data_IF_129273448707
#
_entry.id   IF_129273448707
#
_cell.length_a   1.000
_cell.length_b   1.000
_cell.length_c   1.000
_cell.angle_alpha   90.00
_cell.angle_beta   90.00
_cell.angle_gamma   90.00
#
_symmetry.space_group_name_H-M   'P 1'
#
loop_
_entity.id
_entity.type
_entity.pdbx_description
1 polymer ?
#
# COMPACT_ATOMS: atom_id res chain seq x y z
N UNK A 1 -46.06 31.69 44.68
CA UNK A 1 -44.58 31.59 44.69
C UNK A 1 -44.52 30.60 43.80
N UNK A 2 -43.69 30.17 42.52
CA UNK A 2 -43.46 29.31 41.83
C UNK A 2 -41.86 29.10 41.95
N UNK A 3 -41.50 27.37 42.08
CA UNK A 3 -39.94 27.29 41.73
C UNK A 3 -40.58 25.90 40.55
N UNK A 4 -40.13 26.08 38.91
CA UNK A 4 -39.29 26.06 38.12
C UNK A 4 -39.10 24.85 37.27
N UNK A 5 -39.52 24.52 36.63
CA UNK A 5 -39.89 22.94 35.78
C UNK A 5 -38.17 22.67 34.83
N UNK A 6 -36.93 23.47 35.45
CA UNK A 6 -35.81 23.96 34.87
C UNK A 6 -34.52 22.24 34.50
N UNK A 7 -34.88 21.50 35.50
CA UNK A 7 -33.62 20.80 35.88
C UNK A 7 -33.89 19.87 35.51
N UNK A 8 -35.85 19.04 35.07
CA UNK A 8 -35.19 17.89 34.40
C UNK A 8 -35.33 17.88 32.84
N UNK A 9 -35.27 19.11 32.48
CA UNK A 9 -34.98 19.77 30.40
C UNK A 9 -33.67 19.47 30.71
N UNK A 10 -32.52 20.07 31.41
CA UNK A 10 -31.35 20.55 31.62
C UNK A 10 -30.80 18.69 31.31
N UNK A 11 -31.14 17.86 32.77
CA UNK A 11 -30.57 16.57 32.57
C UNK A 11 -31.01 15.75 31.02
N UNK A 12 -32.18 15.77 30.44
CA UNK A 12 -32.72 15.29 28.71
C UNK A 12 -31.91 16.40 27.71
N UNK A 13 -31.41 17.08 28.23
CA UNK A 13 -30.20 17.68 26.72
C UNK A 13 -28.97 17.71 27.28
N UNK A 14 -28.40 16.96 28.56
CA UNK A 14 -26.78 16.41 28.57
C UNK A 14 -26.99 14.81 28.11
N UNK A 15 -28.27 14.02 28.31
CA UNK A 15 -28.37 13.02 27.64
C UNK A 15 -28.26 12.84 26.26
N UNK A 16 -28.86 13.94 25.72
CA UNK A 16 -28.79 13.75 23.89
C UNK A 16 -27.65 14.29 23.74
N UNK A 17 -26.91 15.15 24.24
CA UNK A 17 -25.74 15.61 23.77
C UNK A 17 -24.50 14.54 24.09
N UNK A 18 -24.70 13.54 25.26
CA UNK A 18 -23.41 12.70 25.33
C UNK A 18 -23.99 11.33 24.12
N UNK A 19 -25.27 11.24 24.12
CA UNK A 19 -25.31 10.11 22.99
C UNK A 19 -25.37 10.79 21.32
N UNK A 20 -25.14 12.02 20.98
CA UNK A 20 -24.27 12.48 19.87
C UNK A 20 -22.81 12.65 19.58
N UNK A 21 -22.30 12.47 21.01
CA UNK A 21 -20.81 12.31 21.02
C UNK A 21 -20.58 11.55 20.64
N UNK A 22 -21.23 9.99 21.18
CA UNK A 22 -20.87 8.22 21.32
C UNK A 22 -21.21 7.84 19.97
N UNK A 23 -22.37 8.44 18.87
CA UNK A 23 -21.92 8.31 17.88
C UNK A 23 -21.23 8.91 16.74
N UNK A 24 -20.98 10.03 17.53
CA UNK A 24 -19.79 11.13 16.42
C UNK A 24 -18.39 10.36 16.83
N UNK A 25 -18.15 9.34 18.51
CA UNK A 25 -16.85 8.79 18.36
C UNK A 25 -16.83 7.64 17.70
N UNK A 26 -18.35 6.52 17.53
CA UNK A 26 -18.17 5.79 16.95
C UNK A 26 -18.19 5.24 15.40
N UNK A 27 -18.45 6.90 14.55
CA UNK A 27 -18.17 7.27 13.30
C UNK A 27 -17.01 7.30 12.99
N UNK A 28 -16.44 8.19 13.89
CA UNK A 28 -14.79 8.69 13.86
C UNK A 28 -14.05 7.09 14.02
N UNK A 29 -14.06 6.73 15.34
CA UNK A 29 -13.40 4.99 15.32
C UNK A 29 -13.35 4.20 14.40
N UNK A 30 -14.67 4.23 13.11
CA UNK A 30 -14.91 3.77 11.88
C UNK A 30 -14.01 4.09 10.65
N UNK A 31 -13.77 5.26 11.30
CA UNK A 31 -12.77 6.18 10.20
C UNK A 31 -11.33 6.13 10.44
N UNK A 32 -11.39 5.53 11.92
CA UNK A 32 -9.67 5.29 12.19
C UNK A 32 -9.53 4.05 12.84
N UNK A 33 -9.91 2.66 12.33
CA UNK A 33 -9.99 1.24 12.69
C UNK A 33 -8.51 1.05 11.69
N UNK A 34 -7.30 1.26 12.84
CA UNK A 34 -6.11 1.33 12.37
C UNK A 34 -5.73 -0.67 10.78
N UNK A 35 -5.27 -0.49 10.19
CA UNK A 35 -5.71 -1.52 9.12
C UNK A 35 -5.48 -3.16 10.04
N UNK A 36 -6.55 -3.54 10.50
CA UNK A 36 -6.39 -4.41 11.49
C UNK A 36 -5.69 -5.67 11.15
N UNK A 37 -4.25 -5.94 11.83
CA UNK A 37 -3.76 -6.55 11.12
C UNK A 37 -4.43 -8.55 10.92
N UNK A 38 -4.63 -8.70 9.70
CA UNK A 38 -5.23 -10.07 9.85
C UNK A 38 -4.36 -11.35 9.46
N UNK A 39 -4.57 -12.00 11.04
CA UNK A 39 -3.77 -13.41 11.13
C UNK A 39 -4.02 -14.79 10.40
N UNK A 40 -4.86 -14.42 9.23
CA UNK A 40 -5.42 -15.59 8.70
C UNK A 40 -3.80 -15.94 7.51
N UNK A 41 -3.75 -17.31 7.84
CA UNK A 41 -2.61 -17.58 7.08
C UNK A 41 -2.30 -17.36 5.65
N UNK A 42 -3.36 -17.69 4.54
CA UNK A 42 -3.30 -17.26 3.05
C UNK A 42 -3.24 -15.84 3.02
N UNK A 43 -3.75 -14.99 3.84
CA UNK A 43 -3.61 -13.78 3.41
C UNK A 43 -1.98 -12.83 4.02
N UNK A 44 -1.54 -13.38 5.17
CA UNK A 44 -0.06 -13.77 5.35
C UNK A 44 0.87 -13.72 4.31
N UNK A 45 0.60 -15.21 3.60
CA UNK A 45 1.58 -15.42 2.50
C UNK A 45 1.03 -14.63 1.54
N UNK A 46 0.12 -14.12 0.93
CA UNK A 46 0.01 -13.35 -0.25
C UNK A 46 0.81 -12.27 -0.12
N UNK A 47 0.28 -11.44 1.20
CA UNK A 47 0.75 -10.12 1.61
C UNK A 47 2.44 -9.80 1.74
N UNK A 48 3.00 -11.34 2.07
CA UNK A 48 4.76 -11.37 2.17
C UNK A 48 4.83 -11.08 0.86
N UNK A 49 4.53 -12.57 0.08
CA UNK A 49 4.74 -12.78 -1.66
C UNK A 49 4.47 -11.60 -2.53
N UNK A 50 3.27 -10.18 -1.80
CA UNK A 50 3.41 -8.84 -2.66
C UNK A 50 4.63 -8.24 -2.23
N UNK A 51 5.14 -8.13 -0.76
CA UNK A 51 6.24 -7.49 -0.28
C UNK A 51 7.33 -7.78 -1.09
N UNK A 52 7.83 -9.26 -1.35
CA UNK A 52 9.23 -9.04 -1.69
C UNK A 52 8.86 -8.88 -3.24
N UNK A 53 7.94 -9.65 -3.91
CA UNK A 53 7.59 -9.24 -5.84
C UNK A 53 7.47 -8.02 -6.05
N UNK A 54 6.63 -6.94 -4.44
CA UNK A 54 7.12 -5.41 -4.76
C UNK A 54 8.30 -4.67 -4.52
N UNK A 55 9.38 -5.70 -3.94
CA UNK A 55 10.90 -5.04 -3.64
C UNK A 55 11.19 -5.96 -5.34
N UNK A 56 11.22 -7.18 -5.36
CA UNK A 56 12.21 -7.20 -6.48
C UNK A 56 11.62 -6.14 -7.69
N UNK A 57 10.44 -6.33 -8.08
CA UNK A 57 10.14 -5.32 -9.41
C UNK A 57 10.64 -3.57 -9.46
N UNK A 58 10.42 -3.36 -7.96
CA UNK A 58 11.54 -2.29 -7.80
C UNK A 58 12.55 -2.17 -8.13
N UNK A 59 13.51 -3.64 -7.74
CA UNK A 59 15.36 -3.27 -8.19
C UNK A 59 15.23 -3.63 -9.74
N UNK A 60 14.37 -4.68 -10.42
CA UNK A 60 14.52 -4.45 -11.89
C UNK A 60 14.37 -3.52 -12.34
N UNK A 61 13.36 -2.65 -12.29
CA UNK A 61 13.42 -0.86 -12.80
C UNK A 61 14.44 -0.06 -12.33
N UNK A 62 15.61 -0.45 -11.19
CA UNK A 62 16.85 0.51 -10.81
C UNK A 62 17.81 -0.51 -11.58
N UNK A 63 17.98 -1.62 -11.81
CA UNK A 63 18.80 -2.00 -12.85
C UNK A 63 18.53 -1.92 -14.07
N UNK A 64 17.33 -1.65 -15.10
CA UNK A 64 17.05 -1.39 -15.77
C UNK A 64 17.44 -0.10 -16.33
N UNK A 65 17.08 1.16 -15.68
CA UNK A 65 17.62 2.24 -15.36
C UNK A 65 19.22 2.53 -15.54
N UNK A 66 19.94 1.73 -14.93
CA UNK A 66 21.01 1.67 -14.89
C UNK A 66 22.02 0.73 -15.74
N UNK A 67 21.49 0.15 -16.76
CA UNK A 67 21.60 -0.67 -17.78
C UNK A 67 21.51 0.91 -19.22
N UNK A 68 20.64 1.12 -19.05
CA UNK A 68 20.17 2.18 -19.55
C UNK A 68 21.48 3.26 -20.01
N UNK A 69 21.96 3.52 -18.93
CA UNK A 69 22.90 4.85 -18.20
C UNK A 69 24.04 4.51 -18.83
N UNK A 70 24.69 2.98 -18.71
CA UNK A 70 25.84 2.51 -18.97
C UNK A 70 25.96 2.12 -20.12
N UNK A 71 24.64 1.47 -21.26
CA UNK A 71 24.94 1.79 -22.82
C UNK A 71 25.12 3.12 -23.55
N UNK A 72 24.58 4.09 -22.69
CA UNK A 72 24.25 5.73 -23.41
C UNK A 72 25.98 6.07 -22.89
N UNK A 73 26.55 5.75 -21.41
CA UNK A 73 27.70 5.99 -21.60
C UNK A 73 28.83 5.51 -22.18
N UNK A 74 28.58 4.21 -23.08
CA UNK A 74 29.62 3.51 -23.98
C UNK A 74 30.20 2.50 -23.27
N UNK A 75 29.75 1.94 -21.59
CA UNK A 75 30.72 1.22 -20.88
C UNK A 75 30.01 -0.25 -20.79
N UNK A 76 29.08 -0.61 -21.76
CA UNK A 76 28.58 -1.75 -22.06
C UNK A 76 28.48 -2.35 -23.44
N UNK A 77 29.41 -3.07 -24.19
CA UNK A 77 29.06 -3.26 -25.34
C UNK A 77 27.80 -3.80 -25.38
N UNK A 78 27.59 -3.94 -27.35
CA UNK A 78 26.37 -4.34 -28.03
C UNK A 78 25.65 -5.59 -27.64
N UNK A 79 26.92 -6.62 -27.08
CA UNK A 79 26.15 -8.07 -26.97
C UNK A 79 26.08 -7.91 -25.33
N UNK A 80 26.50 -7.15 -24.58
CA UNK A 80 26.70 -7.04 -22.85
C UNK A 80 25.39 -6.24 -22.73
N UNK A 81 24.76 -5.45 -23.88
CA UNK A 81 23.40 -4.69 -23.52
C UNK A 81 22.09 -5.76 -24.17
N UNK A 82 22.56 -6.32 -25.29
CA UNK A 82 21.68 -7.65 -25.36
C UNK A 82 21.58 -8.61 -24.41
N UNK A 83 22.56 -8.97 -23.51
CA UNK A 83 22.48 -10.54 -22.52
C UNK A 83 21.79 -9.23 -21.23
N UNK A 84 21.91 -8.58 -21.08
CA UNK A 84 21.26 -7.59 -19.94
C UNK A 84 19.45 -7.30 -19.97
N UNK A 85 19.47 -6.61 -21.21
CA UNK A 85 17.82 -6.44 -21.74
C UNK A 85 17.35 -8.21 -21.80
N UNK A 86 17.86 -8.86 -21.94
CA UNK A 86 17.46 -10.48 -21.77
C UNK A 86 17.71 -10.82 -20.77
N UNK A 87 18.32 -10.55 -19.38
CA UNK A 87 18.01 -10.80 -18.48
C UNK A 87 16.60 -10.41 -17.55
N UNK A 88 16.83 -8.79 -18.32
CA UNK A 88 15.73 -8.01 -17.30
C UNK A 88 14.11 -8.50 -18.15
N UNK A 89 14.46 -8.63 -19.17
CA UNK A 89 12.84 -9.44 -19.53
C UNK A 89 12.56 -10.95 -19.00
N UNK A 90 13.31 -11.84 -19.03
CA UNK A 90 12.99 -13.07 -18.21
C UNK A 90 12.72 -12.71 -16.67
N UNK A 91 13.14 -11.71 -16.22
CA UNK A 91 13.12 -11.67 -15.12
C UNK A 91 11.57 -11.01 -14.90
N UNK A 92 10.83 -10.02 -15.86
CA UNK A 92 9.89 -9.47 -15.60
C UNK A 92 8.91 -10.78 -15.50
N UNK A 93 8.77 -11.76 -16.62
CA UNK A 93 8.06 -13.17 -16.60
C UNK A 93 8.18 -13.55 -15.28
N UNK A 94 9.42 -13.79 -14.72
CA UNK A 94 9.19 -14.70 -13.77
C UNK A 94 8.34 -14.47 -12.68
N UNK A 95 8.49 -12.09 -12.58
CA UNK A 95 7.64 -11.81 -11.71
C UNK A 95 6.32 -11.88 -12.29
N UNK A 96 5.99 -11.74 -13.14
CA UNK A 96 4.10 -12.19 -13.53
C UNK A 96 3.76 -13.25 -13.14
N UNK A 97 5.26 -14.57 -13.54
CA UNK A 97 4.31 -15.71 -12.90
C UNK A 97 4.44 -16.27 -11.80
N UNK A 98 5.06 -15.89 -11.08
CA UNK A 98 4.88 -15.91 -9.34
C UNK A 98 3.85 -14.93 -8.98
N UNK A 99 3.29 -14.16 -9.59
CA UNK A 99 2.70 -13.32 -9.04
C UNK A 99 1.00 -13.53 -9.10
N UNK A 100 1.10 -13.85 -10.26
CA UNK A 100 -0.15 -14.72 -10.73
C UNK A 100 -0.41 -16.06 -9.66
N UNK A 101 0.43 -16.78 -9.62
CA UNK A 101 0.30 -17.96 -8.55
C UNK A 101 -0.16 -17.24 -7.16
N UNK A 102 0.18 -16.19 -6.60
CA UNK A 102 -0.41 -15.89 -5.22
C UNK A 102 -1.77 -14.81 -5.66
N UNK A 103 -2.42 -14.68 -6.58
CA UNK A 103 -3.41 -14.25 -7.36
C UNK A 103 -3.29 -12.48 -6.85
N UNK A 104 -1.96 -11.76 -7.31
CA UNK A 104 -1.55 -10.82 -7.53
C UNK A 104 -1.31 -10.05 -9.27
N UNK A 105 -2.19 -8.96 -9.29
CA UNK A 105 -2.11 -8.09 -10.58
C UNK A 105 -0.81 -7.05 -10.41
N UNK A 106 -0.39 -7.34 -11.60
CA UNK A 106 0.69 -6.42 -12.33
C UNK A 106 1.01 -5.43 -11.39
N UNK A 107 -0.02 -4.16 -11.30
CA UNK A 107 -0.40 -3.00 -10.65
C UNK A 107 -0.22 -2.80 -9.23
N UNK A 108 -0.30 -4.35 -8.74
CA UNK A 108 -0.37 -4.30 -7.34
C UNK A 108 1.05 -4.36 -6.65
N UNK A 109 2.27 -4.65 -7.81
CA UNK A 109 3.99 -4.69 -7.38
C UNK A 109 4.27 -3.14 -7.63
N UNK A 110 3.61 -2.45 -8.13
CA UNK A 110 3.97 -0.80 -7.79
C UNK A 110 4.17 -0.47 -6.48
N UNK A 111 5.31 0.01 -6.01
CA UNK A 111 5.80 0.97 -5.04
C UNK A 111 5.84 2.11 -5.23
N UNK A 112 4.66 2.98 -4.65
CA UNK A 112 4.41 4.53 -3.98
C UNK A 112 5.52 4.78 -2.98
N UNK A 113 6.36 5.14 -3.36
CA UNK A 113 7.08 5.33 -1.73
C UNK A 113 6.99 6.71 -1.19
N UNK A 114 6.22 7.51 -1.54
CA UNK A 114 5.46 8.95 -0.90
C UNK A 114 6.52 10.21 -1.66
N UNK A 115 6.71 10.73 -0.35
CA UNK A 115 7.94 11.73 -0.46
C UNK A 115 9.17 11.19 -0.61
N UNK A 116 9.43 9.49 -0.58
CA UNK A 116 11.01 9.41 -1.40
C UNK A 116 10.54 9.06 -2.69
N UNK A 117 9.69 9.65 -3.14
CA UNK A 117 9.70 9.82 -4.81
C UNK A 117 8.69 8.40 -5.49
N UNK A 118 7.16 9.21 -6.11
CA UNK A 118 7.15 8.00 -7.65
C UNK A 118 8.16 7.75 -8.38
N UNK A 119 8.94 6.47 -8.66
CA UNK A 119 9.99 6.45 -9.65
C UNK A 119 9.26 6.13 -10.83
N UNK A 120 8.38 7.30 -11.81
CA UNK A 120 8.12 7.24 -12.68
C UNK A 120 8.70 7.77 -13.49
#
# INVERSE_FOLDING_TARGET
MTPEPTKSRAASLHVRELESLRAELERRVGEFSPPRWNADPEDVQRSVARLVLTLVEFLRQLLERQAIRRMEAGTLTPEETEEVGRALMRLEETIRDIGTRFGLAPEELNLDLGPLGRLI
#
